data_IF_812312552006
#
_entry.id   IF_812312552006
#
_cell.length_a   1.000
_cell.length_b   1.000
_cell.length_c   1.000
_cell.angle_alpha   90.00
_cell.angle_beta   90.00
_cell.angle_gamma   90.00
#
_symmetry.space_group_name_H-M   'P 1'
#
loop_
_entity.id
_entity.type
_entity.pdbx_description
1 polymer ?
#
# COMPACT_ATOMS: atom_id res chain seq x y z
N UNK A 1 11.64 10.28 -8.58
CA UNK A 1 11.89 8.82 -7.89
C UNK A 1 12.35 9.36 -6.86
N UNK A 2 12.15 7.87 -6.02
CA UNK A 2 12.17 8.16 -4.26
C UNK A 2 13.75 6.95 -3.89
N UNK A 3 14.39 7.83 -3.19
CA UNK A 3 15.54 6.78 -2.36
C UNK A 3 15.34 6.73 -0.89
N UNK A 4 16.12 5.65 -0.46
CA UNK A 4 16.63 5.36 0.88
C UNK A 4 17.94 5.55 0.46
N UNK A 5 18.35 6.79 1.66
CA UNK A 5 20.28 6.86 2.06
C UNK A 5 20.35 6.55 3.10
N UNK A 6 21.25 6.29 3.71
CA UNK A 6 21.82 6.37 4.99
C UNK A 6 23.00 7.44 5.36
N UNK A 7 22.94 7.99 6.11
CA UNK A 7 23.67 9.11 6.05
C UNK A 7 24.52 9.03 7.54
N UNK A 8 25.60 9.11 7.77
CA UNK A 8 26.56 9.07 8.95
C UNK A 8 26.67 10.65 9.72
N UNK A 9 25.98 10.94 10.66
CA UNK A 9 26.11 11.65 11.46
C UNK A 9 27.53 11.97 12.54
N UNK A 10 27.76 12.81 12.89
CA UNK A 10 29.11 12.93 14.17
C UNK A 10 28.44 12.19 15.12
N UNK A 11 29.83 11.59 15.53
CA UNK A 11 29.95 10.43 16.40
C UNK A 11 29.86 9.52 15.97
N UNK A 12 29.53 9.32 14.38
CA UNK A 12 29.24 7.81 13.94
C UNK A 12 27.90 7.13 13.78
N UNK A 13 27.35 8.16 14.08
CA UNK A 13 25.44 7.60 14.07
C UNK A 13 24.97 7.28 12.66
N UNK A 14 24.20 6.50 12.30
CA UNK A 14 23.71 6.20 11.04
C UNK A 14 22.19 6.67 11.14
N UNK A 15 22.20 7.08 10.21
CA UNK A 15 20.41 7.27 10.02
C UNK A 15 20.08 7.47 8.62
N UNK A 16 18.65 6.73 8.53
CA UNK A 16 18.14 5.75 7.19
C UNK A 16 16.93 7.73 6.89
N UNK A 17 17.05 7.91 5.70
CA UNK A 17 16.53 9.21 5.55
C UNK A 17 16.10 8.90 3.77
N UNK A 18 14.32 9.69 3.68
CA UNK A 18 13.69 9.31 2.19
C UNK A 18 14.04 10.64 1.49
N UNK A 19 14.91 10.13 0.28
CA UNK A 19 14.90 11.30 -0.64
C UNK A 19 14.15 11.27 -2.16
N UNK A 20 14.22 12.39 -1.98
CA UNK A 20 13.60 12.81 -4.10
C UNK A 20 15.09 12.73 -4.24
N UNK A 21 14.69 12.20 -5.49
CA UNK A 21 15.89 11.96 -6.44
C UNK A 21 16.15 13.09 -7.65
N UNK A 22 14.68 13.67 -7.85
CA UNK A 22 14.34 14.83 -8.35
C UNK A 22 15.42 16.15 -8.18
N UNK A 23 15.34 16.29 -7.03
CA UNK A 23 15.23 17.43 -5.82
C UNK A 23 16.96 18.05 -5.63
N UNK A 24 17.08 16.46 -5.23
CA UNK A 24 18.09 15.89 -4.09
C UNK A 24 18.32 16.19 -2.62
N UNK A 25 16.90 16.40 -2.45
CA UNK A 25 16.51 17.03 -1.08
C UNK A 25 15.53 15.85 -0.13
N UNK A 26 15.63 15.88 1.20
CA UNK A 26 15.21 15.20 1.84
C UNK A 26 13.39 15.33 2.15
N UNK A 27 12.69 14.39 1.50
CA UNK A 27 11.31 14.63 1.95
C UNK A 27 10.50 15.39 3.16
N UNK A 28 10.20 16.29 2.69
CA UNK A 28 10.30 16.68 4.29
C UNK A 28 9.41 16.37 5.12
N UNK A 29 8.11 15.65 5.28
CA UNK A 29 7.26 15.33 6.25
C UNK A 29 7.83 13.71 6.48
N UNK A 30 8.22 12.92 6.11
CA UNK A 30 9.09 11.80 6.07
C UNK A 30 10.50 12.13 6.83
N UNK A 31 11.05 12.99 6.61
CA UNK A 31 12.50 13.50 7.52
C UNK A 31 11.73 14.12 8.77
N UNK A 32 10.87 14.76 8.94
CA UNK A 32 9.83 15.39 10.04
C UNK A 32 9.73 13.97 11.17
N UNK A 33 9.10 12.92 10.35
CA UNK A 33 8.61 12.27 11.44
C UNK A 33 9.67 10.78 11.62
N UNK A 34 10.90 11.03 10.80
CA UNK A 34 11.98 10.22 11.47
C UNK A 34 12.76 11.06 12.54
N UNK A 35 12.48 12.26 12.56
CA UNK A 35 13.21 13.01 13.61
C UNK A 35 12.51 12.67 15.24
N UNK A 36 10.55 12.73 14.89
CA UNK A 36 10.18 12.29 16.11
C UNK A 36 10.35 11.39 16.64
N UNK A 37 10.02 10.49 15.63
CA UNK A 37 9.45 8.92 15.91
C UNK A 37 10.75 8.00 15.36
N UNK A 38 11.41 8.15 14.72
CA UNK A 38 12.37 6.97 13.88
C UNK A 38 13.81 7.08 14.61
N UNK A 39 14.04 8.26 14.90
CA UNK A 39 15.42 8.75 15.61
C UNK A 39 15.80 7.74 17.02
N UNK A 40 14.75 7.03 17.37
CA UNK A 40 15.34 6.44 18.53
C UNK A 40 15.03 4.65 18.21
N UNK A 41 14.81 4.67 17.06
CA UNK A 41 14.55 2.98 17.02
C UNK A 41 15.66 2.53 16.39
N UNK A 42 15.81 1.14 16.09
CA UNK A 42 16.95 0.57 15.19
C UNK A 42 17.02 0.80 13.95
N UNK A 43 18.18 0.76 12.90
CA UNK A 43 18.44 0.99 11.92
C UNK A 43 17.65 -0.19 11.09
N UNK A 44 17.25 -1.03 11.26
CA UNK A 44 16.37 -2.40 10.66
C UNK A 44 15.00 -1.48 10.70
N UNK A 45 14.61 -1.55 11.38
CA UNK A 45 13.34 -0.26 11.79
C UNK A 45 12.90 0.53 11.06
N UNK A 46 13.95 2.03 11.29
CA UNK A 46 14.12 3.51 10.59
C UNK A 46 14.18 2.61 8.62
N UNK A 47 14.42 1.53 8.58
CA UNK A 47 14.94 1.50 6.82
C UNK A 47 13.29 1.10 6.59
N UNK A 48 12.58 -0.26 7.24
CA UNK A 48 11.34 -0.83 6.89
C UNK A 48 10.35 -0.26 6.94
N UNK A 49 10.47 1.01 7.69
CA UNK A 49 9.50 1.86 8.42
C UNK A 49 8.87 3.08 7.18
N UNK A 50 10.55 3.33 6.79
CA UNK A 50 10.95 4.40 5.20
C UNK A 50 10.47 3.40 4.37
N UNK A 51 11.28 2.50 4.26
CA UNK A 51 10.46 2.13 2.98
C UNK A 51 9.10 1.58 2.65
N UNK A 52 8.49 1.77 3.59
CA UNK A 52 7.01 1.07 3.16
C UNK A 52 6.52 2.97 3.30
N UNK A 53 6.95 4.03 3.93
CA UNK A 53 6.07 5.59 3.56
C UNK A 53 6.76 5.61 2.24
N UNK A 54 7.89 5.13 1.54
CA UNK A 54 8.56 4.98 0.05
C UNK A 54 7.52 4.47 -0.82
N UNK A 55 7.07 3.28 -0.77
CA UNK A 55 5.73 2.99 -1.27
C UNK A 55 4.56 3.71 -1.38
N UNK A 56 4.38 4.48 -0.42
CA UNK A 56 2.83 5.67 -0.40
C UNK A 56 3.21 6.80 -1.13
N UNK A 57 4.74 6.97 -1.09
CA UNK A 57 5.32 8.11 -2.15
C UNK A 57 5.42 7.58 -2.97
N UNK A 58 5.55 6.70 -4.00
CA UNK A 58 5.30 6.28 -4.99
C UNK A 58 4.12 5.59 -5.67
N UNK A 59 2.79 5.44 -4.43
CA UNK A 59 1.69 5.15 -5.22
C UNK A 59 1.06 6.48 -5.24
N UNK A 60 1.09 7.34 -4.23
CA UNK A 60 0.69 8.63 -4.68
C UNK A 60 1.26 9.42 -5.88
N UNK A 61 2.35 9.46 -6.29
CA UNK A 61 3.13 9.86 -7.73
C UNK A 61 2.44 9.09 -8.89
N UNK A 62 2.24 7.96 -8.80
CA UNK A 62 1.60 6.85 -10.14
C UNK A 62 0.24 7.60 -10.08
N UNK A 63 -0.72 7.91 -8.91
CA UNK A 63 -1.75 8.41 -9.01
C UNK A 63 -2.32 9.72 -9.35
N UNK A 64 -1.97 10.26 -8.76
CA UNK A 64 -1.93 11.91 -8.90
C UNK A 64 -0.61 12.75 -9.64
N UNK A 65 -0.12 11.71 -9.76
CA UNK A 65 1.18 12.99 -11.19
C UNK A 65 1.81 13.93 -9.81
N UNK A 66 1.72 13.91 -9.14
CA UNK A 66 1.94 15.22 -8.10
C UNK A 66 2.83 14.62 -6.96
N UNK A 67 3.23 15.44 -5.90
CA UNK A 67 4.11 14.74 -4.71
C UNK A 67 3.08 15.11 -3.68
N UNK A 68 3.25 13.30 -2.45
CA UNK A 68 2.30 14.02 -1.72
C UNK A 68 2.74 15.12 -0.65
N UNK A 69 4.24 15.60 -0.80
CA UNK A 69 4.39 16.91 -0.29
C UNK A 69 3.62 18.07 -0.59
N UNK A 70 3.82 18.24 -1.36
CA UNK A 70 3.22 19.36 -2.22
C UNK A 70 1.56 18.92 -2.05
N UNK A 71 0.59 18.01 -2.49
CA UNK A 71 -0.73 17.83 -2.17
C UNK A 71 -1.38 18.01 -0.65
N UNK A 72 -0.69 18.05 0.56
CA UNK A 72 -0.29 17.70 1.48
C UNK A 72 -0.17 19.44 2.03
N UNK A 73 1.14 19.95 1.31
CA UNK A 73 0.98 21.38 1.25
C UNK A 73 -0.04 21.82 1.45
N UNK A 74 -0.52 21.81 0.11
CA UNK A 74 -1.85 22.37 -0.47
C UNK A 74 -3.25 22.18 -0.05
N UNK A 75 -3.00 21.06 0.54
CA UNK A 75 -4.60 21.23 1.07
C UNK A 75 -4.64 21.51 2.51
N UNK A 76 -3.82 22.72 2.74
CA UNK A 76 -4.59 22.75 4.09
C UNK A 76 -3.61 21.76 5.37
N UNK A 77 -2.57 21.06 5.14
CA UNK A 77 -1.87 20.05 6.18
C UNK A 77 -3.13 18.89 6.47
N UNK A 78 -4.04 18.83 5.54
CA UNK A 78 -5.38 17.84 5.49
C UNK A 78 -5.41 16.44 5.70
N UNK A 79 -5.20 16.00 6.76
CA UNK A 79 -4.48 14.24 7.01
C UNK A 79 -5.49 13.70 5.74
N UNK A 80 -6.84 13.93 6.19
CA UNK A 80 -7.79 13.29 5.58
C UNK A 80 -7.93 12.89 4.16
N UNK A 81 -6.73 13.58 3.19
CA UNK A 81 -6.41 13.43 1.76
C UNK A 81 -5.60 11.84 2.16
N UNK A 82 -4.53 11.45 2.72
CA UNK A 82 -4.14 10.68 3.37
C UNK A 82 -4.55 9.26 3.20
N UNK A 83 -5.89 9.59 4.68
CA UNK A 83 -6.78 8.63 5.42
C UNK A 83 -7.61 8.35 4.19
N UNK A 84 -8.22 8.56 3.36
CA UNK A 84 -9.00 8.63 2.36
C UNK A 84 -8.50 7.45 1.65
N UNK A 85 -7.31 7.14 1.07
CA UNK A 85 -6.24 6.89 -0.15
C UNK A 85 -5.88 5.38 0.63
N UNK A 86 -5.60 5.49 1.99
CA UNK A 86 -5.15 4.04 2.24
C UNK A 86 -5.99 2.57 1.68
N UNK A 87 -7.06 2.41 1.43
CA UNK A 87 -7.95 1.36 0.65
C UNK A 87 -6.96 0.82 -1.07
N UNK A 88 -7.01 1.97 -1.72
CA UNK A 88 -6.36 2.32 -2.88
C UNK A 88 -4.91 1.97 -2.47
N UNK A 89 -4.04 2.44 -1.57
CA UNK A 89 -2.69 1.62 -1.05
C UNK A 89 -2.81 0.72 -1.09
N UNK A 90 -3.25 -0.45 0.09
CA UNK A 90 -3.19 -1.54 0.20
C UNK A 90 -3.35 -2.22 -1.07
N UNK A 91 -4.52 -2.04 -2.09
CA UNK A 91 -4.62 -2.54 -3.41
C UNK A 91 -3.41 -2.09 -4.56
N UNK A 92 -2.57 -1.49 -4.28
CA UNK A 92 -1.71 -1.13 -5.10
C UNK A 92 -0.23 -1.80 -4.53
N UNK A 93 -0.32 -2.07 -3.11
CA UNK A 93 0.51 -3.29 -2.31
C UNK A 93 0.34 -4.29 -3.35
N UNK A 94 -0.98 -5.02 -2.87
CA UNK A 94 -1.37 -6.20 -4.01
C UNK A 94 -1.28 -6.47 -5.19
N UNK A 95 -1.20 -5.46 -5.76
CA UNK A 95 -1.18 -5.26 -7.58
C UNK A 95 0.18 -5.50 -7.75
N UNK A 96 1.35 -5.05 -7.27
CA UNK A 96 2.74 -5.20 -7.21
C UNK A 96 3.09 -4.12 -7.82
N UNK A 97 2.50 -2.94 -6.94
CA UNK A 97 3.03 -1.69 -6.74
C UNK A 97 2.63 -0.90 -7.93
N UNK A 98 1.70 -1.25 -8.50
CA UNK A 98 1.29 -0.56 -9.75
C UNK A 98 0.05 0.07 -9.78
N UNK A 99 -0.58 1.04 -9.86
CA UNK A 99 -2.06 1.77 -9.96
C UNK A 99 -2.90 1.63 -11.12
N UNK A 100 -2.44 0.86 -12.21
CA UNK A 100 -3.29 0.49 -13.36
C UNK A 100 -4.36 -0.65 -12.90
N UNK A 101 -5.61 -0.43 -13.04
CA UNK A 101 -6.80 -1.81 -12.50
C UNK A 101 -6.83 -2.61 -13.74
N UNK A 102 -6.29 -2.34 -14.82
CA UNK A 102 -7.02 -2.95 -16.13
C UNK A 102 -6.25 -4.63 -16.48
N UNK A 103 -4.95 -4.32 -15.58
CA UNK A 103 -4.73 -5.97 -15.34
C UNK A 103 -4.31 -6.25 -13.91
N UNK A 104 -5.42 -7.14 -13.14
CA UNK A 104 -5.12 -7.92 -12.84
C UNK A 104 -4.08 -9.05 -12.73
N UNK A 105 -2.84 -8.62 -12.12
CA UNK A 105 -1.89 -9.18 -11.64
C UNK A 105 -2.15 -10.73 -10.80
N UNK A 106 -2.28 -11.52 -11.91
CA UNK A 106 -2.65 -13.18 -11.40
C UNK A 106 -1.49 -13.27 -10.34
N UNK A 107 -0.34 -12.54 -9.51
CA UNK A 107 0.27 -13.35 -8.77
C UNK A 107 -0.27 -13.79 -7.76
N UNK A 108 0.34 -14.91 -7.34
CA UNK A 108 -0.57 -15.80 -6.16
C UNK A 108 0.00 -15.24 -4.96
N UNK A 109 -0.67 -14.43 -4.71
CA UNK A 109 -0.55 -14.08 -3.14
C UNK A 109 -0.46 -15.01 -2.16
N UNK A 110 0.54 -15.30 -1.72
CA UNK A 110 1.31 -15.96 -0.90
C UNK A 110 1.17 -15.43 0.69
N UNK A 111 1.60 -16.10 1.38
CA UNK A 111 1.14 -15.90 2.87
C UNK A 111 2.07 -15.01 3.84
N UNK A 112 3.24 -14.98 2.53
CA UNK A 112 4.28 -14.03 3.13
C UNK A 112 4.69 -12.67 2.26
N UNK A 113 3.90 -12.59 1.25
CA UNK A 113 3.60 -11.17 0.60
C UNK A 113 2.55 -10.46 1.50
N UNK A 114 1.28 -11.48 1.74
CA UNK A 114 0.63 -10.85 2.61
C UNK A 114 1.02 -10.09 4.06
N UNK A 115 1.81 -10.97 4.86
CA UNK A 115 2.27 -10.59 6.21
C UNK A 115 3.19 -9.33 5.83
N UNK A 116 3.79 -9.08 4.63
CA UNK A 116 4.98 -8.22 4.09
C UNK A 116 3.92 -7.15 4.17
N UNK A 117 2.66 -7.23 3.25
CA UNK A 117 1.68 -6.12 3.06
C UNK A 117 1.01 -5.50 4.26
N UNK A 118 0.70 -6.05 5.21
CA UNK A 118 0.26 -5.83 6.60
C UNK A 118 1.63 -4.55 7.71
N UNK A 119 2.47 -5.26 7.39
CA UNK A 119 3.30 -4.19 8.32
C UNK A 119 3.72 -3.64 7.21
N UNK A 120 3.57 -3.53 5.62
CA UNK A 120 3.82 -1.92 5.33
C UNK A 120 2.58 -0.78 5.58
N UNK A 121 1.78 -1.64 5.43
CA UNK A 121 0.26 -0.43 5.74
C UNK A 121 0.35 0.11 7.27
N UNK A 122 0.65 -0.83 8.20
CA UNK A 122 0.69 -0.62 9.18
C UNK A 122 1.90 0.56 9.50
N UNK A 123 3.00 0.59 8.99
CA UNK A 123 4.17 1.68 9.10
C UNK A 123 3.16 2.44 8.63
N UNK A 124 2.82 2.62 7.03
CA UNK A 124 2.11 4.00 6.96
C UNK A 124 0.77 4.79 7.50
N UNK A 125 0.40 3.61 8.19
CA UNK A 125 -0.78 4.13 8.98
C UNK A 125 -0.12 4.78 10.46
N UNK A 126 1.40 4.37 10.71
CA UNK A 126 2.27 4.79 11.83
C UNK A 126 2.75 6.44 11.37
N UNK A 127 2.74 6.50 10.04
CA UNK A 127 3.34 7.90 9.29
C UNK A 127 1.91 8.80 9.78
N UNK A 128 0.90 8.26 9.23
CA UNK A 128 -0.05 9.34 8.93
C UNK A 128 -1.05 9.91 10.37
N UNK A 129 -0.95 8.84 11.27
CA UNK A 129 -1.24 9.10 12.55
C UNK A 129 -0.20 10.18 13.43
N UNK A 130 1.05 10.59 13.06
CA UNK A 130 2.12 11.34 13.16
C UNK A 130 1.16 12.47 12.48
N UNK A 131 1.39 12.62 10.92
CA UNK A 131 0.75 13.96 10.65
C UNK A 131 -0.94 14.27 11.55
N UNK A 132 -1.49 13.50 11.49
CA UNK A 132 -2.66 13.56 12.43
C UNK A 132 -2.55 14.36 13.64
N UNK A 133 -1.61 14.36 14.23
CA UNK A 133 -1.32 14.46 15.74
C UNK A 133 -0.11 15.89 15.93
N UNK A 134 0.17 15.98 14.67
CA UNK A 134 1.28 16.99 14.16
C UNK A 134 0.11 17.92 13.76
N UNK A 135 -0.62 17.91 12.52
CA UNK A 135 -1.26 19.21 11.78
C UNK A 135 -3.00 19.27 12.07
N UNK A 136 -3.27 18.52 13.08
CA UNK A 136 -4.65 18.70 13.60
C UNK A 136 -4.33 19.24 15.27
N UNK A 137 -3.41 20.39 15.11
CA UNK A 137 -3.50 20.96 16.33
C UNK A 137 -3.16 22.47 16.13
N UNK A 138 -3.53 23.28 17.23
CA UNK A 138 -3.99 24.75 16.92
C UNK A 138 -2.65 25.02 16.67
N UNK A 139 -1.35 25.17 16.70
CA UNK A 139 -0.07 25.58 15.77
C UNK A 139 -0.23 25.77 14.47
N UNK A 140 -1.08 24.74 13.97
CA UNK A 140 -1.75 24.57 12.40
C UNK A 140 -2.81 25.40 11.95
N UNK A 141 -3.94 25.16 12.71
CA UNK A 141 -4.93 25.42 12.80
C UNK A 141 -6.09 26.28 13.63
N UNK A 142 -6.56 27.03 12.92
CA UNK A 142 -7.35 28.07 13.89
C UNK A 142 -8.67 27.44 14.76
N UNK A 143 -8.83 26.41 15.18
CA UNK A 143 -10.20 26.00 15.02
C UNK A 143 -10.28 25.68 16.80
N UNK A 144 -10.97 25.44 17.69
CA UNK A 144 -11.10 25.42 18.77
C UNK A 144 -10.23 24.06 19.26
N UNK A 145 -9.87 23.87 20.20
CA UNK A 145 -9.43 22.44 21.25
C UNK A 145 -10.21 20.98 21.00
N UNK A 146 -11.23 21.59 21.50
CA UNK A 146 -12.24 20.26 21.01
C UNK A 146 -12.83 19.87 20.39
N UNK A 147 -12.83 20.86 19.31
CA UNK A 147 -13.12 20.53 17.42
C UNK A 147 -12.27 19.85 17.14
N UNK A 148 -10.72 20.47 17.07
CA UNK A 148 -9.47 19.51 16.73
C UNK A 148 -9.59 18.05 17.06
N UNK A 149 -9.53 17.99 18.53
CA UNK A 149 -9.74 16.84 19.30
C UNK A 149 -11.26 15.70 18.58
N UNK A 150 -11.95 16.03 18.53
CA UNK A 150 -13.01 15.32 17.83
C UNK A 150 -12.41 15.02 16.64
N UNK A 151 -11.94 15.87 15.51
CA UNK A 151 -11.45 16.04 14.40
C UNK A 151 -10.43 14.54 14.11
N UNK A 152 -9.50 14.78 15.05
CA UNK A 152 -8.54 14.13 15.50
C UNK A 152 -8.58 12.70 15.62
N UNK A 153 -9.74 12.79 16.57
CA UNK A 153 -10.58 10.81 16.76
C UNK A 153 -11.04 10.76 15.77
N UNK A 154 -11.72 11.39 15.00
CA UNK A 154 -12.88 11.10 13.75
C UNK A 154 -11.36 10.45 12.12
N UNK A 155 -10.21 11.43 12.21
CA UNK A 155 -9.19 10.41 11.35
C UNK A 155 -8.70 9.22 11.74
N UNK A 156 -8.37 9.09 13.25
CA UNK A 156 -7.45 8.04 13.72
C UNK A 156 -8.67 6.69 13.77
N UNK A 157 -10.31 7.09 13.85
CA UNK A 157 -11.15 5.84 13.88
C UNK A 157 -10.91 5.56 12.48
N UNK A 158 -11.32 6.37 11.28
CA UNK A 158 -10.99 5.75 10.18
C UNK A 158 -10.15 5.11 9.32
N UNK A 159 -9.06 5.36 10.00
CA UNK A 159 -7.61 4.94 10.21
C UNK A 159 -7.55 3.43 10.73
N UNK A 160 -7.93 3.20 11.26
CA UNK A 160 -8.18 2.08 12.24
C UNK A 160 -9.37 1.19 11.49
N UNK A 161 -10.42 1.74 11.19
CA UNK A 161 -11.72 0.96 10.46
C UNK A 161 -10.63 0.68 9.42
N UNK A 162 -9.76 0.87 8.29
CA UNK A 162 -8.95 1.02 7.42
C UNK A 162 -8.24 -0.74 7.30
N UNK A 163 -7.19 -0.66 8.54
CA UNK A 163 -6.80 -1.65 9.17
C UNK A 163 -7.62 -2.92 10.00
N UNK A 164 -8.42 -2.82 10.15
CA UNK A 164 -9.27 -3.93 10.24
C UNK A 164 -9.77 -4.54 9.18
N UNK A 165 -10.24 -3.20 8.16
CA UNK A 165 -10.93 -4.30 6.71
C UNK A 165 -9.76 -5.67 6.63
N UNK A 166 -8.31 -4.78 6.15
CA UNK A 166 -7.11 -5.71 5.95
C UNK A 166 -7.41 -6.59 6.37
N UNK A 167 -7.40 -6.95 8.07
CA UNK A 167 -7.02 -7.86 8.91
C UNK A 167 -8.06 -9.22 8.32
N UNK A 168 -9.02 -9.04 8.15
CA UNK A 168 -10.59 -9.12 7.73
C UNK A 168 -10.18 -10.33 6.58
N UNK A 169 -9.81 -9.30 5.36
CA UNK A 169 -9.53 -9.27 4.03
C UNK A 169 -8.67 -10.66 3.85
N UNK A 170 -7.29 -10.68 4.52
CA UNK A 170 -6.48 -11.26 4.81
C UNK A 170 -6.30 -12.79 5.69
N UNK A 171 -7.58 -12.71 6.36
CA UNK A 171 -7.79 -14.04 7.29
C UNK A 171 -8.99 -14.70 6.31
N UNK A 172 -9.50 -13.85 5.66
CA UNK A 172 -10.52 -14.81 4.95
C UNK A 172 -10.08 -15.58 3.19
N UNK A 173 -9.11 -14.80 2.83
CA UNK A 173 -8.12 -15.80 1.66
C UNK A 173 -7.31 -16.69 2.36
N UNK A 174 -7.28 -17.06 2.92
CA UNK A 174 -6.51 -18.01 3.58
C UNK A 174 -7.58 -19.39 4.01
N UNK A 175 -8.64 -19.05 4.76
CA UNK A 175 -9.71 -20.13 5.05
C UNK A 175 -10.25 -20.25 3.52
N UNK A 176 -10.58 -19.93 2.37
CA UNK A 176 -10.49 -20.50 0.76
C UNK A 176 -10.03 -21.26 0.94
N UNK A 177 -9.02 -21.33 1.00
CA UNK A 177 -7.52 -21.82 0.36
C UNK A 177 -7.43 -23.37 0.74
N UNK A 178 -8.05 -23.76 2.19
CA UNK A 178 -7.97 -25.04 2.47
C UNK A 178 -9.32 -25.81 1.99
N UNK A 179 -10.62 -25.49 1.27
CA UNK A 179 -11.14 -26.03 0.15
C UNK A 179 -11.15 -26.31 -0.90
N UNK A 180 -10.41 -25.41 -1.60
CA UNK A 180 -10.25 -26.16 -3.31
C UNK A 180 -9.65 -26.77 -3.83
N UNK A 181 -9.46 -27.84 -3.07
CA UNK A 181 -8.87 -29.05 -3.74
C UNK A 181 -9.91 -30.13 -4.33
N UNK A 182 -11.23 -29.41 -4.54
CA UNK A 182 -12.09 -30.49 -5.99
C UNK A 182 -11.17 -30.10 -7.25
N UNK A 183 -10.62 -31.11 -7.63
CA UNK A 183 -10.18 -31.14 -8.82
C UNK A 183 -10.80 -30.53 -10.19
N UNK A 184 -10.03 -29.66 -10.82
CA UNK A 184 -10.49 -29.87 -12.19
C UNK A 184 -9.90 -31.05 -13.04
N UNK A 185 -11.31 -31.50 -13.29
CA UNK A 185 -11.01 -33.10 -14.16
C UNK A 185 -11.15 -32.43 -15.59
N UNK A 186 -10.14 -32.68 -16.42
CA UNK A 186 -9.56 -32.29 -17.23
C UNK A 186 -10.18 -33.71 -18.19
N UNK A 187 -10.82 -32.55 -19.44
CA UNK A 187 -11.57 -33.10 -20.73
C UNK A 187 -10.86 -34.77 -20.83
N UNK A 188 -11.54 -35.82 -20.56
CA UNK A 188 -10.64 -37.52 -20.86
C UNK A 188 -10.79 -37.18 -22.21
N UNK A 189 -10.13 -38.07 -23.02
CA UNK A 189 -9.35 -37.76 -24.44
C UNK A 189 -10.44 -38.84 -25.49
N UNK A 190 -11.89 -38.84 -25.01
CA UNK A 190 -13.08 -39.06 -25.57
C UNK A 190 -13.81 -38.07 -26.03
N UNK A 191 -13.30 -37.15 -25.78
CA UNK A 191 -14.20 -35.91 -26.54
C UNK A 191 -12.98 -35.10 -27.60
N UNK A 192 -12.32 -35.85 -28.25
CA UNK A 192 -11.13 -35.15 -29.31
C UNK A 192 -11.27 -36.21 -30.29
N UNK A 193 -12.02 -36.87 -30.81
CA UNK A 193 -12.62 -37.81 -32.02
C UNK A 193 -13.70 -37.49 -31.88
N UNK A 194 -14.44 -36.99 -33.28
CA UNK A 194 -15.36 -36.95 -34.36
C UNK A 194 -15.21 -37.58 -35.55
N UNK A 195 -16.54 -38.34 -35.21
CA UNK A 195 -16.58 -39.68 -36.44
C UNK A 195 -16.74 -39.27 -37.61
N UNK A 196 -15.74 -39.52 -38.57
CA UNK A 196 -16.36 -39.57 -39.79
C UNK A 196 -17.22 -39.51 -40.53
N UNK A 197 -17.52 -38.86 -41.54
CA UNK A 197 -18.61 -39.04 -42.57
C UNK A 197 -19.05 -40.46 -42.98
N UNK A 198 -20.28 -40.01 -42.92
CA UNK A 198 -20.58 -41.79 -43.77
C UNK A 198 -20.87 -41.29 -45.11
N UNK A 199 -20.79 -41.85 -46.31
CA UNK A 199 -20.84 -41.98 -47.57
C UNK A 199 -22.40 -41.89 -48.24
N UNK A 200 -23.23 -40.92 -49.02
CA UNK A 200 -24.43 -41.51 -49.71
C UNK A 200 -23.48 -41.52 -51.44
N UNK A 201 -23.50 -41.51 -52.08
CA UNK A 201 -24.43 -42.96 -53.26
C UNK A 201 -23.94 -43.00 -54.22
N UNK A 202 -24.37 -44.55 -54.40
CA UNK A 202 -24.92 -44.87 -55.89
C UNK A 202 -24.25 -45.29 -57.29
N UNK A 203 -24.30 -45.81 -58.26
CA UNK A 203 -23.44 -47.25 -59.01
C UNK A 203 -23.15 -47.16 -60.13
N UNK A 204 -22.64 -47.95 -60.44
CA UNK A 204 -22.03 -48.02 -62.48
C UNK A 204 -22.98 -49.59 -62.99
N UNK A 205 -23.21 -49.25 -63.90
CA UNK A 205 -23.63 -50.07 -64.66
C UNK A 205 -23.29 -51.82 -65.10
#
# INVERSE_FOLDING_TARGET
MYSLKQLVISGRKRRWILMDLETSLPLLYPLRYHIDHLAFRSLSTQSASLQSVKFFYEFWRQKYGVSFCYSFYSSDHNPDIAVGEMPAFWMYLENGHNVQSNVLSLTRVTKANSLTHTVRVRAVIHFISFLINTYISPAYRDDSPKALSLLASRLHTRLQLCRENYRTLTSNKFSQHSHSSQGFQSLSGAMVLSPERSPHNFPKA
#
